data_IF_105186295838
#
_entry.id   IF_105186295838
#
_cell.length_a   1.000
_cell.length_b   1.000
_cell.length_c   1.000
_cell.angle_alpha   90.00
_cell.angle_beta   90.00
_cell.angle_gamma   90.00
#
_symmetry.space_group_name_H-M   'P 1'
#
loop_
_entity.id
_entity.type
_entity.pdbx_description
1 polymer ?
#
# COMPACT_ATOMS: atom_id res chain seq x y z
N UNK A 1 -5.54 12.16 17.80
CA UNK A 1 -4.68 12.06 16.83
C UNK A 1 -5.41 12.22 15.86
N UNK A 2 -4.63 12.24 14.53
CA UNK A 2 -4.73 12.48 13.20
C UNK A 2 -5.24 10.97 12.46
N UNK A 3 -6.00 11.28 11.85
CA UNK A 3 -7.23 10.48 11.20
C UNK A 3 -6.17 8.95 10.47
N UNK A 4 -5.06 9.74 9.70
CA UNK A 4 -4.41 9.36 8.95
C UNK A 4 -3.41 8.38 9.73
N UNK A 5 -3.13 9.07 11.11
CA UNK A 5 -1.91 8.13 11.69
C UNK A 5 -2.80 7.01 12.69
N UNK A 6 -4.31 7.22 13.25
CA UNK A 6 -5.01 6.24 13.24
C UNK A 6 -5.16 5.21 12.81
N UNK A 7 -5.43 5.52 11.01
CA UNK A 7 -5.45 4.31 10.13
C UNK A 7 -4.53 3.15 9.98
N UNK A 8 -2.80 4.12 9.98
CA UNK A 8 -1.94 3.50 9.77
C UNK A 8 -1.67 2.47 11.00
N UNK A 9 -1.90 3.02 12.21
CA UNK A 9 -2.05 1.98 13.39
C UNK A 9 -2.62 0.89 13.52
N UNK A 10 -4.14 1.06 13.05
CA UNK A 10 -4.84 -0.16 13.11
C UNK A 10 -4.25 -1.22 12.05
N UNK A 11 -4.13 -0.43 10.72
CA UNK A 11 -3.16 -1.29 9.74
C UNK A 11 -2.01 -2.02 10.47
N UNK A 12 -1.35 -1.60 11.13
CA UNK A 12 -0.03 -2.11 12.11
C UNK A 12 -0.83 -3.33 12.34
N UNK A 13 -1.50 -2.88 13.39
CA UNK A 13 -2.19 -3.95 14.26
C UNK A 13 -2.40 -5.35 13.74
N UNK A 14 -3.05 -4.77 12.47
CA UNK A 14 -3.68 -5.69 11.42
C UNK A 14 -3.01 -6.48 10.72
N UNK A 15 -1.78 -5.71 10.12
CA UNK A 15 -0.69 -6.70 9.64
C UNK A 15 -0.04 -7.84 10.63
N UNK A 16 0.70 -6.84 11.69
CA UNK A 16 0.87 -8.30 12.69
C UNK A 16 0.51 -9.15 13.05
N UNK A 17 -1.21 -9.13 13.34
CA UNK A 17 -2.32 -10.30 13.50
C UNK A 17 -1.95 -11.50 12.06
N UNK A 18 -1.82 -10.97 10.93
CA UNK A 18 -1.87 -11.63 10.15
C UNK A 18 -1.12 -12.42 9.30
N UNK A 19 0.36 -11.81 9.56
CA UNK A 19 1.70 -12.41 8.97
C UNK A 19 1.93 -13.51 9.24
N UNK A 20 1.39 -14.20 9.86
CA UNK A 20 1.63 -16.12 10.13
C UNK A 20 0.96 -16.60 9.17
N UNK A 21 -0.05 -15.92 8.46
CA UNK A 21 -0.84 -16.29 7.31
C UNK A 21 -0.30 -16.34 5.91
N UNK A 22 0.79 -15.80 6.11
CA UNK A 22 1.22 -15.59 4.72
C UNK A 22 2.79 -16.16 4.80
N UNK A 23 3.03 -16.83 5.55
CA UNK A 23 4.46 -17.52 6.10
C UNK A 23 5.16 -16.79 6.67
N UNK A 24 5.23 -15.69 6.66
CA UNK A 24 5.99 -14.02 7.58
C UNK A 24 5.55 -14.19 9.20
N UNK A 25 6.93 -13.77 9.78
CA UNK A 25 6.79 -13.26 11.49
C UNK A 25 7.89 -12.63 11.09
N UNK A 26 7.35 -11.39 11.38
CA UNK A 26 8.05 -10.46 11.10
C UNK A 26 7.84 -9.69 12.51
N UNK A 27 9.04 -8.82 13.36
CA UNK A 27 8.99 -7.80 14.11
C UNK A 27 8.30 -6.42 13.97
N UNK A 28 7.41 -6.36 14.53
CA UNK A 28 6.08 -4.79 14.68
C UNK A 28 7.39 -3.71 14.53
N UNK A 29 7.19 -2.91 13.83
CA UNK A 29 8.18 -1.73 13.75
C UNK A 29 7.64 -1.04 14.97
N UNK A 30 8.68 -0.79 15.86
CA UNK A 30 8.17 0.53 17.07
C UNK A 30 8.12 2.10 16.35
N UNK A 31 7.93 2.19 14.93
CA UNK A 31 7.45 3.51 14.67
C UNK A 31 6.88 3.62 13.76
N UNK A 32 6.33 4.88 12.87
CA UNK A 32 5.13 4.80 11.40
C UNK A 32 5.90 5.34 10.63
N UNK A 33 6.58 5.07 9.46
CA UNK A 33 6.43 5.56 8.42
C UNK A 33 6.20 7.27 8.58
N UNK A 34 6.70 7.85 8.11
CA UNK A 34 6.63 9.39 7.09
C UNK A 34 5.61 9.25 6.12
N UNK A 35 3.98 9.48 5.67
CA UNK A 35 3.43 9.52 4.70
C UNK A 35 3.70 10.71 4.27
N UNK A 36 4.31 11.09 2.82
CA UNK A 36 4.14 12.31 2.01
C UNK A 36 3.50 12.21 0.85
N UNK A 37 2.90 13.14 0.22
CA UNK A 37 1.66 13.49 -0.31
C UNK A 37 2.71 14.02 -1.87
N UNK A 38 2.51 13.62 -2.96
CA UNK A 38 3.15 14.16 -4.14
C UNK A 38 2.28 14.15 -5.27
N UNK A 39 2.37 14.83 -6.42
CA UNK A 39 2.03 15.01 -7.45
C UNK A 39 2.41 13.65 -8.27
N UNK A 40 1.40 13.01 -8.90
CA UNK A 40 1.63 11.85 -9.93
C UNK A 40 2.92 12.00 -10.33
N UNK A 41 2.83 13.36 -11.58
CA UNK A 41 3.77 13.21 -12.03
C UNK A 41 5.65 12.96 -11.33
N UNK A 42 6.00 13.72 -10.29
CA UNK A 42 6.82 13.42 -9.52
C UNK A 42 7.13 12.18 -8.84
N UNK A 43 6.08 11.84 -8.36
CA UNK A 43 5.61 10.25 -7.94
C UNK A 43 6.17 9.20 -9.24
N UNK A 44 5.94 9.40 -10.05
CA UNK A 44 6.21 8.76 -11.35
C UNK A 44 7.28 8.57 -11.99
N UNK A 45 7.99 9.96 -12.12
CA UNK A 45 9.34 10.12 -12.15
C UNK A 45 10.51 9.53 -11.35
N UNK A 46 9.85 9.18 -9.61
CA UNK A 46 10.84 9.14 -8.74
C UNK A 46 10.88 7.51 -8.86
N UNK A 47 9.56 7.18 -8.78
CA UNK A 47 9.48 5.61 -8.41
C UNK A 47 9.64 4.08 -9.88
N UNK A 48 9.45 5.50 -11.32
CA UNK A 48 9.47 4.79 -12.38
C UNK A 48 10.50 5.34 -13.22
N UNK A 49 11.24 6.06 -12.87
CA UNK A 49 11.73 6.85 -13.99
C UNK A 49 10.71 7.32 -15.30
N UNK A 50 9.73 6.95 -15.51
CA UNK A 50 8.95 7.33 -16.67
C UNK A 50 7.14 7.69 -15.88
N UNK A 51 6.33 8.52 -16.89
CA UNK A 51 5.13 8.15 -16.81
C UNK A 51 4.49 6.88 -16.46
N UNK A 52 3.65 6.63 -15.22
CA UNK A 52 3.19 5.54 -14.44
C UNK A 52 2.35 5.64 -14.14
N UNK A 53 1.19 4.86 -14.22
CA UNK A 53 -0.09 5.25 -13.39
C UNK A 53 0.29 4.55 -11.78
N UNK A 54 1.10 5.00 -11.16
CA UNK A 54 1.23 4.82 -9.70
C UNK A 54 0.45 5.87 -8.66
N UNK A 55 0.43 5.11 -7.39
CA UNK A 55 -0.57 5.58 -6.46
C UNK A 55 0.15 5.72 -5.23
N UNK A 56 0.93 4.38 -4.72
CA UNK A 56 1.80 4.59 -3.76
C UNK A 56 3.10 3.93 -3.70
N UNK A 57 4.28 3.90 -2.89
CA UNK A 57 5.07 3.91 -2.96
C UNK A 57 5.89 3.40 -1.81
N UNK A 58 6.54 2.61 -1.50
CA UNK A 58 7.62 2.64 0.18
C UNK A 58 8.77 2.50 -1.32
N UNK A 59 10.01 3.12 -1.13
CA UNK A 59 11.15 2.99 -1.74
C UNK A 59 12.52 2.24 -0.81
N UNK A 60 12.30 1.27 -1.25
CA UNK A 60 13.26 0.05 -0.28
C UNK A 60 14.74 -0.25 -0.56
N UNK A 61 14.90 1.18 -1.39
CA UNK A 61 16.67 1.24 -1.25
C UNK A 61 16.47 3.06 -0.47
N UNK A 62 17.82 3.31 0.34
CA UNK A 62 18.33 4.66 0.35
C UNK A 62 17.67 5.31 1.36
N UNK A 63 16.87 4.21 2.60
CA UNK A 63 16.22 5.08 3.52
C UNK A 63 17.06 4.96 4.30
N UNK A 64 16.48 5.92 5.56
CA UNK A 64 17.21 6.69 7.01
C UNK A 64 16.44 5.68 7.83
N UNK A 65 17.17 4.57 8.58
CA UNK A 65 16.49 3.87 9.65
C UNK A 65 15.67 5.13 10.69
N UNK A 66 14.48 4.96 11.03
CA UNK A 66 13.89 6.02 12.04
C UNK A 66 12.99 7.31 11.22
N UNK A 67 13.35 6.81 9.80
CA UNK A 67 12.98 8.15 9.16
C UNK A 67 12.59 7.83 7.19
N UNK A 68 11.72 6.70 7.69
CA UNK A 68 11.52 6.00 6.55
C UNK A 68 10.40 7.01 5.88
N UNK A 69 9.98 7.21 4.32
CA UNK A 69 9.15 7.52 3.35
C UNK A 69 8.27 7.05 3.14
N UNK A 70 6.85 6.76 3.07
CA UNK A 70 6.00 5.94 2.06
C UNK A 70 5.60 7.15 1.42
N UNK A 71 5.27 7.12 0.16
CA UNK A 71 4.82 7.87 -0.77
C UNK A 71 3.14 7.78 -1.05
N UNK A 72 2.34 8.83 -1.10
CA UNK A 72 1.23 8.84 -1.77
C UNK A 72 0.66 9.64 -2.78
N UNK A 73 -0.01 9.54 -3.97
CA UNK A 73 -0.16 10.47 -4.75
C UNK A 73 -1.14 11.68 -4.09
N UNK A 74 -0.92 13.43 -4.32
CA UNK A 74 -1.53 14.04 -3.65
C UNK A 74 -3.46 13.52 -4.08
N UNK A 75 -4.08 14.21 -3.12
CA UNK A 75 -5.85 13.37 -3.48
C UNK A 75 -6.66 12.66 -3.48
N UNK A 76 -5.65 11.61 -2.95
CA UNK A 76 -5.70 10.07 -2.22
C UNK A 76 -6.66 10.39 -0.86
N UNK A 77 -7.23 9.67 -0.43
CA UNK A 77 -7.77 9.46 1.10
C UNK A 77 -7.75 7.93 1.73
N UNK A 78 -6.59 7.24 1.99
CA UNK A 78 -6.38 6.26 2.81
C UNK A 78 -7.65 5.84 3.90
N UNK A 79 -7.98 6.65 4.21
CA UNK A 79 -8.62 6.64 5.20
C UNK A 79 -10.19 6.65 5.40
N UNK A 80 -10.76 7.33 4.01
CA UNK A 80 -12.15 6.96 3.52
C UNK A 80 -12.21 6.04 2.27
N UNK A 81 -11.28 5.84 1.62
CA UNK A 81 -11.23 5.29 0.14
C UNK A 81 -10.62 3.50 0.62
N UNK A 82 -11.69 2.56 0.57
CA UNK A 82 -10.50 1.09 1.01
C UNK A 82 -9.68 0.89 -0.23
N UNK A 83 -9.37 1.45 -1.51
CA UNK A 83 -8.96 0.76 -2.27
C UNK A 83 -7.37 2.06 -1.85
N UNK A 84 -7.21 2.89 -1.92
CA UNK A 84 -6.36 3.67 -1.40
C UNK A 84 -5.39 3.17 -0.17
N UNK A 85 -6.82 2.65 0.59
CA UNK A 85 -5.97 1.91 1.79
C UNK A 85 -5.27 0.88 1.69
N UNK A 86 -5.72 0.13 0.51
CA UNK A 86 -5.48 -1.47 0.70
C UNK A 86 -3.81 -0.91 -0.26
N UNK A 87 -3.73 -0.12 -0.92
CA UNK A 87 -2.65 0.58 -1.72
C UNK A 87 -1.58 0.67 -0.24
N UNK A 88 -1.99 1.93 0.46
CA UNK A 88 -1.22 2.17 1.59
C UNK A 88 -0.63 0.82 2.74
N UNK A 89 -1.75 -0.25 2.91
CA UNK A 89 -1.40 -1.54 3.57
C UNK A 89 -0.04 -2.13 2.97
N UNK A 90 -0.38 -2.08 1.29
CA UNK A 90 0.89 -3.31 0.65
C UNK A 90 2.11 -2.54 0.97
N UNK A 91 1.82 -1.28 0.31
CA UNK A 91 3.30 -0.49 1.00
C UNK A 91 3.73 -0.09 2.05
N UNK A 92 3.15 -0.74 3.33
CA UNK A 92 3.44 -0.89 4.94
C UNK A 92 4.25 -1.90 4.79
N UNK A 93 3.83 -3.26 3.97
CA UNK A 93 4.43 -4.35 4.24
C UNK A 93 5.69 -4.34 3.77
N UNK A 94 5.78 -3.33 2.90
CA UNK A 94 7.18 -2.98 2.38
C UNK A 94 7.96 -2.49 3.69
N UNK A 95 7.60 -1.71 4.27
CA UNK A 95 8.79 -0.94 5.47
C UNK A 95 8.39 -2.27 6.38
N UNK A 96 7.59 -2.63 6.58
CA UNK A 96 8.01 -4.17 7.49
C UNK A 96 9.29 -5.06 6.97
N UNK A 97 8.97 -5.50 5.76
CA UNK A 97 9.87 -6.25 5.43
C UNK A 97 11.09 -5.69 5.44
N UNK A 98 11.67 -4.21 5.29
CA UNK A 98 12.64 -3.51 5.25
C UNK A 98 12.91 -3.20 6.52
N UNK A 99 12.21 -3.27 7.74
CA UNK A 99 12.75 -3.09 9.18
C UNK A 99 13.32 -4.02 9.68
N UNK A 100 12.65 -5.09 9.33
CA UNK A 100 13.42 -6.97 9.37
C UNK A 100 14.17 -7.49 8.65
N UNK A 101 15.05 -6.87 7.81
CA UNK A 101 16.17 -7.01 6.66
C UNK A 101 15.68 -7.98 6.07
N UNK A 102 14.52 -8.33 5.91
CA UNK A 102 13.50 -9.43 5.14
C UNK A 102 14.06 -9.97 4.01
N UNK A 103 14.32 -10.76 3.23
CA UNK A 103 15.26 -11.63 2.28
C UNK A 103 16.84 -10.97 1.80
N UNK A 104 17.08 -10.11 2.90
CA UNK A 104 18.47 -9.74 2.48
C UNK A 104 19.52 -10.73 2.94
N UNK A 105 19.38 -11.89 3.70
CA UNK A 105 20.15 -13.10 3.72
C UNK A 105 20.17 -14.32 3.07
N UNK A 106 19.56 -13.84 1.59
CA UNK A 106 19.58 -14.80 0.23
C UNK A 106 20.56 -14.46 -0.71
N UNK A 107 20.84 -16.10 -1.06
CA UNK A 107 22.00 -15.75 -2.24
C UNK A 107 21.14 -15.32 -3.69
N UNK A 108 19.92 -14.78 -3.45
CA UNK A 108 18.90 -14.95 -4.51
C UNK A 108 19.56 -13.49 -5.33
N UNK A 109 19.36 -13.02 -6.47
CA UNK A 109 19.37 -12.15 -7.46
C UNK A 109 18.05 -10.84 -6.89
N UNK A 110 18.80 -9.81 -7.28
CA UNK A 110 17.42 -8.80 -6.83
C UNK A 110 16.07 -8.93 -7.39
N UNK A 111 15.76 -9.24 -8.46
CA UNK A 111 14.90 -9.67 -9.15
C UNK A 111 14.16 -10.69 -8.01
N UNK A 112 14.97 -11.44 -7.64
CA UNK A 112 14.13 -12.93 -7.08
C UNK A 112 13.54 -12.49 -5.95
N UNK A 113 14.28 -11.47 -4.93
CA UNK A 113 14.48 -10.85 -3.67
C UNK A 113 12.97 -9.85 -4.20
N UNK A 114 12.70 -8.88 -4.90
CA UNK A 114 12.13 -8.23 -5.13
C UNK A 114 10.79 -9.26 -6.03
N UNK A 115 10.69 -10.17 -6.21
CA UNK A 115 9.27 -10.79 -6.66
C UNK A 115 8.65 -11.87 -5.07
N UNK A 116 9.43 -12.21 -4.29
CA UNK A 116 9.53 -12.20 -2.95
C UNK A 116 8.40 -11.44 -1.75
N UNK A 117 9.08 -10.69 -1.93
CA UNK A 117 8.90 -8.82 -1.58
C UNK A 117 6.95 -8.59 -1.84
N UNK A 118 7.22 -8.59 -3.10
CA UNK A 118 5.64 -8.10 -4.21
C UNK A 118 4.70 -9.21 -3.53
N UNK A 119 5.08 -10.54 -3.64
CA UNK A 119 4.16 -11.57 -3.67
C UNK A 119 3.31 -11.93 -1.96
N UNK A 120 5.04 -11.45 -0.92
CA UNK A 120 3.90 -11.43 0.06
C UNK A 120 2.92 -10.37 0.54
N UNK A 121 3.62 -8.66 -0.08
CA UNK A 121 2.69 -7.50 0.24
C UNK A 121 1.23 -8.05 -0.19
N UNK A 122 1.34 -8.54 -1.46
CA UNK A 122 0.10 -8.77 -2.82
C UNK A 122 -0.86 -9.87 -1.63
N UNK A 123 -0.49 -10.60 -1.02
CA UNK A 123 -1.55 -11.75 -0.41
C UNK A 123 -2.09 -11.26 0.70
N UNK A 124 -1.35 -10.35 1.72
CA UNK A 124 -2.03 -9.63 3.15
C UNK A 124 -2.75 -8.80 2.54
N UNK A 125 -2.52 -7.71 1.40
CA UNK A 125 -3.71 -6.82 0.77
C UNK A 125 -5.06 -7.72 0.41
N UNK A 126 -4.89 -8.84 -0.47
CA UNK A 126 -5.62 -9.55 -0.64
C UNK A 126 -6.79 -9.98 0.53
N UNK A 127 -6.07 -10.36 1.45
CA UNK A 127 -6.35 -10.91 3.16
C UNK A 127 -6.93 -10.03 3.59
N UNK A 128 -6.49 -8.60 3.53
CA UNK A 128 -7.34 -7.71 3.94
C UNK A 128 -8.25 -7.08 3.17
N UNK A 129 -8.68 -7.19 2.04
CA UNK A 129 -9.13 -6.63 1.10
C UNK A 129 -10.78 -7.52 1.23
N UNK A 130 -10.83 -8.56 1.38
CA UNK A 130 -11.43 -9.81 1.48
C UNK A 130 -12.32 -9.77 2.93
N UNK A 131 -11.36 -9.04 4.51
CA UNK A 131 -11.73 -9.05 5.67
C UNK A 131 -12.80 -7.54 5.65
N UNK A 132 -12.56 -7.03 4.92
CA UNK A 132 -13.23 -5.39 5.10
C UNK A 132 -14.78 -5.52 3.76
N UNK A 133 -14.50 -6.82 2.56
CA UNK A 133 -15.35 -7.00 1.81
C UNK A 133 -16.58 -7.74 3.01
N UNK A 134 -15.65 -8.55 3.28
CA UNK A 134 -17.26 -9.61 4.40
C UNK A 134 -17.81 -8.48 5.64
N UNK A 135 -17.32 -7.73 6.21
CA UNK A 135 -16.93 -6.71 7.39
C UNK A 135 -18.30 -5.57 6.48
N UNK A 136 -18.27 -5.10 5.28
CA UNK A 136 -19.24 -4.34 4.62
C UNK A 136 -20.41 -5.31 4.46
N UNK A 137 -20.02 -6.47 3.65
CA UNK A 137 -21.51 -7.42 3.30
C UNK A 137 -22.29 -8.16 4.74
N UNK A 138 -21.76 -8.18 6.35
CA UNK A 138 -22.38 -8.27 7.48
C UNK A 138 -23.28 -6.56 7.56
N UNK A 139 -22.52 -5.31 7.40
CA UNK A 139 -23.26 -4.67 7.65
C UNK A 139 -24.57 -3.73 7.15
N UNK A 140 -24.18 -4.13 5.60
CA UNK A 140 -25.23 -3.61 4.76
C UNK A 140 -26.10 -4.61 4.10
N UNK A 141 -25.55 -5.94 4.34
CA UNK A 141 -26.47 -7.32 3.64
C UNK A 141 -26.72 -6.99 2.38
N UNK A 142 -25.18 -7.01 1.94
CA UNK A 142 -25.10 -6.77 0.56
C UNK A 142 -23.90 -6.65 -0.52
N UNK A 143 -23.42 -7.26 -0.75
CA UNK A 143 -22.02 -7.48 -1.27
C UNK A 143 -21.33 -6.02 -2.03
N UNK A 144 -20.36 -5.48 -1.18
CA UNK A 144 -19.51 -4.57 -1.76
C UNK A 144 -19.23 -4.60 -3.24
N UNK A 145 -19.85 -4.37 -4.16
CA UNK A 145 -19.17 -4.06 -5.53
C UNK A 145 -18.07 -2.68 -5.71
N UNK A 146 -17.03 -3.44 -5.65
CA UNK A 146 -15.73 -2.75 -5.92
C UNK A 146 -15.41 -2.32 -7.11
N UNK A 147 -15.44 -0.66 -6.64
CA UNK A 147 -14.73 -0.06 -7.70
C UNK A 147 -13.36 0.09 -7.82
N UNK A 148 -12.82 -0.85 -6.92
CA UNK A 148 -11.66 -1.13 -6.43
C UNK A 148 -10.64 -1.73 -7.11
N UNK A 149 -9.31 -1.52 -7.15
CA UNK A 149 -8.49 -2.69 -7.84
C UNK A 149 -8.45 -3.99 -7.72
N UNK A 150 -8.38 -4.99 -8.53
CA UNK A 150 -8.23 -6.49 -9.02
C UNK A 150 -7.24 -6.85 -8.40
N UNK A 151 -5.74 -6.53 -8.55
CA UNK A 151 -4.26 -6.27 -8.53
C UNK A 151 -4.05 -5.05 -8.16
N UNK A 152 -2.86 -5.16 -6.82
CA UNK A 152 -1.84 -4.09 -7.08
C UNK A 152 -0.29 -4.81 -7.01
N UNK A 153 0.07 -4.19 -8.04
CA UNK A 153 1.95 -4.68 -8.38
C UNK A 153 2.59 -3.51 -8.34
N UNK A 154 3.69 -3.53 -7.40
CA UNK A 154 4.51 -1.98 -7.51
C UNK A 154 3.62 -0.87 -6.97
N UNK A 155 2.52 -0.83 -5.92
CA UNK A 155 1.96 0.04 -5.88
C UNK A 155 0.91 0.83 -6.66
N UNK A 156 0.51 0.06 -8.07
CA UNK A 156 -0.05 0.49 -9.71
C UNK A 156 -1.20 -1.03 -9.53
N UNK A 157 -2.50 -0.33 -10.18
CA UNK A 157 -3.67 -1.36 -10.07
C UNK A 157 -3.40 -1.37 -11.68
N UNK A 158 -3.30 -2.90 -11.71
CA UNK A 158 -2.94 -3.94 -12.81
C UNK A 158 -3.76 -3.80 -13.89
N UNK A 159 -5.14 -4.15 -13.65
CA UNK A 159 -6.98 -4.87 -13.97
C UNK A 159 -8.05 -3.52 -14.27
N UNK A 160 -7.21 -2.27 -13.94
CA UNK A 160 -7.96 -0.65 -14.33
C UNK A 160 -7.32 0.63 -14.15
N UNK A 161 -5.87 0.29 -15.16
CA UNK A 161 -5.07 1.73 -15.07
C UNK A 161 -6.31 2.66 -15.59
N UNK A 162 -7.14 3.04 -16.07
CA UNK A 162 -7.86 4.45 -16.32
C UNK A 162 -9.15 4.76 -15.08
N UNK A 163 -8.84 4.10 -14.00
CA UNK A 163 -9.20 4.26 -13.07
C UNK A 163 -8.36 5.56 -12.05
N UNK A 164 -7.11 5.56 -12.35
CA UNK A 164 -6.27 6.27 -11.85
C UNK A 164 -6.73 8.11 -12.75
N UNK A 165 -6.88 7.75 -13.91
CA UNK A 165 -7.23 9.52 -14.37
C UNK A 165 -8.53 9.59 -14.11
N UNK A 166 -9.59 9.09 -13.74
CA UNK A 166 -10.89 9.10 -13.41
C UNK A 166 -10.49 9.96 -11.88
N UNK A 167 -9.47 9.28 -10.98
CA UNK A 167 -9.56 9.70 -9.78
C UNK A 167 -9.13 10.88 -10.10
N UNK A 168 -7.57 11.31 -10.42
CA UNK A 168 -6.86 12.54 -10.32
C UNK A 168 -7.99 13.37 -11.18
N UNK A 169 -9.03 13.49 -11.87
CA UNK A 169 -9.86 14.37 -13.32
C UNK A 169 -11.19 14.55 -11.77
N UNK A 170 -11.06 13.40 -10.89
CA UNK A 170 -12.39 14.12 -9.92
C UNK A 170 -11.46 14.82 -8.39
N UNK A 171 -10.39 14.28 -8.15
CA UNK A 171 -9.82 15.26 -6.84
C UNK A 171 -9.58 17.18 -7.22
N UNK A 172 -9.44 17.07 -8.84
CA UNK A 172 -9.38 18.10 -8.93
C UNK A 172 -10.50 19.05 -9.00
N UNK A 173 -11.72 18.51 -9.72
CA UNK A 173 -12.70 19.24 -9.65
C UNK A 173 -13.36 19.25 -8.17
N UNK A 174 -12.93 18.65 -7.27
CA UNK A 174 -13.81 18.78 -5.28
C UNK A 174 -12.71 19.84 -5.28
N UNK A 175 -11.66 20.53 -5.93
CA UNK A 175 -11.51 22.14 -5.48
C UNK A 175 -11.53 23.68 -5.91
N UNK A 176 -12.81 23.40 -6.71
CA UNK A 176 -13.83 24.56 -7.28
C UNK A 176 -15.08 24.93 -6.24
#
# INVERSE_FOLDING_TARGET
MDPLHSTMTALFIWINAHLGSIGANYQMPNYLPEIKFESQKKLSQKACGKPCAIVGWYPTKNQINGKEVLYLIEGVDPVNNLCIRTILLHELVHFWQDYNNAFEDTNDSEKVRFTYKEQQATLLEHIYRGNEYEKYRKKHDKYYKPRCCKSISFGRCVNDPGWIDQFINKSKNKKS
#
